data_IF_913362008262
#
_entry.id   IF_913362008262
#
_cell.length_a   1.000
_cell.length_b   1.000
_cell.length_c   1.000
_cell.angle_alpha   90.00
_cell.angle_beta   90.00
_cell.angle_gamma   90.00
#
_symmetry.space_group_name_H-M   'P 1'
#
loop_
_entity.id
_entity.type
_entity.pdbx_description
1 polymer ?
#
# COMPACT_ATOMS: atom_id res chain seq x y z
N UNK A 1 28.08 18.37 -13.23
CA UNK A 1 26.88 18.03 -12.94
C UNK A 1 26.49 17.44 -11.50
N UNK A 2 25.84 17.96 -10.39
CA UNK A 2 25.99 18.23 -9.45
C UNK A 2 24.39 16.96 -9.19
N UNK A 3 25.08 15.95 -8.45
CA UNK A 3 23.87 15.25 -8.15
C UNK A 3 22.85 15.69 -6.87
N UNK A 4 21.90 15.47 -7.44
CA UNK A 4 20.34 16.44 -6.38
C UNK A 4 20.24 15.23 -5.62
N UNK A 5 20.06 15.58 -4.46
CA UNK A 5 20.30 14.66 -2.79
C UNK A 5 18.40 14.43 -2.91
N UNK A 6 18.49 13.07 -2.63
CA UNK A 6 17.40 12.19 -2.86
C UNK A 6 16.83 12.66 -1.68
N UNK A 7 15.38 12.76 -0.94
CA UNK A 7 14.70 13.20 -0.23
C UNK A 7 15.31 12.37 0.89
N UNK A 8 15.03 12.49 2.23
CA UNK A 8 15.44 11.53 3.42
C UNK A 8 14.02 10.51 3.35
N UNK A 9 14.55 9.23 3.33
CA UNK A 9 14.15 7.96 3.07
C UNK A 9 12.37 8.52 4.15
N UNK A 10 11.40 8.63 3.52
CA UNK A 10 10.31 8.08 4.48
C UNK A 10 10.21 7.31 5.50
N UNK A 11 9.67 7.30 6.74
CA UNK A 11 9.55 5.91 7.73
C UNK A 11 9.50 4.79 7.05
N UNK A 12 10.31 4.06 7.09
CA UNK A 12 10.45 2.70 6.24
C UNK A 12 8.83 1.55 6.54
N UNK A 13 7.68 2.00 5.30
CA UNK A 13 6.79 0.85 5.34
C UNK A 13 6.06 1.68 4.06
N UNK A 14 5.37 1.15 3.50
CA UNK A 14 4.26 1.28 2.35
C UNK A 14 2.90 1.62 2.22
N UNK A 15 2.67 1.34 3.92
CA UNK A 15 1.31 1.69 4.05
C UNK A 15 1.13 3.10 4.83
N UNK A 16 2.06 3.71 5.58
CA UNK A 16 1.78 5.02 5.90
C UNK A 16 1.03 6.34 4.77
N UNK A 17 1.20 5.98 3.56
CA UNK A 17 0.18 6.55 2.85
C UNK A 17 -1.01 6.20 2.17
N UNK A 18 -1.43 4.78 3.17
CA UNK A 18 -2.64 4.25 2.88
C UNK A 18 -4.05 4.55 3.74
N UNK A 19 -3.37 5.25 4.88
CA UNK A 19 -4.21 5.92 5.53
C UNK A 19 -4.66 7.28 5.90
N UNK A 20 -5.80 7.63 6.40
CA UNK A 20 -6.97 6.73 6.51
C UNK A 20 -7.93 6.19 5.33
N UNK A 21 -8.52 5.89 5.02
CA UNK A 21 -9.50 4.88 3.85
C UNK A 21 -10.55 5.81 4.14
N UNK A 22 -10.23 6.66 3.23
CA UNK A 22 -11.65 7.60 3.09
C UNK A 22 -12.20 7.33 1.18
N UNK A 23 -13.37 7.45 0.98
CA UNK A 23 -13.94 7.00 -0.20
C UNK A 23 -13.48 7.79 -1.37
N UNK A 24 -12.93 8.94 -1.19
CA UNK A 24 -11.58 9.73 -2.36
C UNK A 24 -10.75 9.04 -2.44
N UNK A 25 -10.05 8.48 -1.38
CA UNK A 25 -8.81 7.58 -1.52
C UNK A 25 -8.83 5.89 -2.83
N UNK A 26 -10.15 5.30 -1.51
CA UNK A 26 -10.65 4.22 -3.04
C UNK A 26 -11.10 4.78 -4.29
N UNK A 27 -11.93 6.19 -4.50
CA UNK A 27 -12.35 6.13 -5.83
C UNK A 27 -10.97 6.71 -6.79
N UNK A 28 -10.17 7.41 -6.20
CA UNK A 28 -8.89 7.29 -6.95
C UNK A 28 -8.01 5.96 -7.13
N UNK A 29 -8.08 5.02 -6.25
CA UNK A 29 -7.50 3.67 -6.23
C UNK A 29 -7.86 2.95 -7.43
N UNK A 30 -9.39 3.13 -7.67
CA UNK A 30 -10.42 1.80 -8.26
C UNK A 30 -10.23 2.52 -10.00
N UNK A 31 -9.96 4.02 -9.85
CA UNK A 31 -9.75 4.82 -11.19
C UNK A 31 -8.10 4.31 -11.98
N UNK A 32 -6.69 3.94 -10.94
CA UNK A 32 -5.54 3.89 -10.95
C UNK A 32 -5.31 2.26 -11.51
N UNK A 33 -6.64 1.56 -11.17
CA UNK A 33 -6.89 0.23 -11.21
C UNK A 33 -7.26 0.11 -12.76
N UNK A 34 -8.33 0.95 -13.13
CA UNK A 34 -9.36 1.02 -14.26
C UNK A 34 -10.69 0.80 -14.06
N UNK A 35 -10.80 0.58 -12.35
CA UNK A 35 -12.12 0.28 -12.08
C UNK A 35 -12.99 1.36 -12.32
N UNK A 36 -14.40 1.02 -13.19
CA UNK A 36 -15.51 2.21 -13.01
C UNK A 36 -16.47 1.24 -12.33
N UNK A 37 -15.61 1.58 -10.56
CA UNK A 37 -16.94 1.52 -9.80
C UNK A 37 -17.74 2.50 -9.03
N UNK A 38 -19.19 2.54 -8.91
CA UNK A 38 -19.47 3.75 -8.02
C UNK A 38 -19.40 3.42 -6.45
N UNK A 39 -19.82 4.96 -6.13
CA UNK A 39 -19.68 5.23 -4.71
C UNK A 39 -20.12 4.32 -3.75
N UNK A 40 -21.14 3.77 -4.22
CA UNK A 40 -22.21 2.58 -3.59
C UNK A 40 -21.45 1.04 -3.31
N UNK A 41 -20.49 0.68 -4.52
CA UNK A 41 -19.74 -0.50 -4.23
C UNK A 41 -18.20 -0.27 -3.68
N UNK A 42 -17.54 0.76 -3.70
CA UNK A 42 -16.37 1.50 -3.35
C UNK A 42 -16.78 1.04 -1.72
N UNK A 43 -18.01 1.34 -0.97
CA UNK A 43 -18.16 1.56 0.03
C UNK A 43 -18.24 0.14 0.97
N UNK A 44 -19.21 -0.79 0.14
CA UNK A 44 -19.40 -2.17 0.14
C UNK A 44 -18.61 -2.93 0.23
N UNK A 45 -17.27 -2.11 -0.14
CA UNK A 45 -15.77 -3.02 0.26
C UNK A 45 -14.60 -2.34 1.13
N UNK A 46 -15.30 -0.82 1.58
CA UNK A 46 -13.79 -0.40 2.75
C UNK A 46 -13.79 -1.20 4.06
N UNK A 47 -14.67 -1.34 4.43
CA UNK A 47 -14.31 -2.63 5.26
C UNK A 47 -13.55 -3.79 5.23
N UNK A 48 -13.34 -4.59 4.03
CA UNK A 48 -12.32 -5.38 3.75
C UNK A 48 -11.33 -4.20 3.29
N UNK A 49 -11.21 -3.61 2.92
CA UNK A 49 -9.74 -3.06 2.17
C UNK A 49 -8.76 -2.35 3.83
N UNK A 50 -9.51 -2.00 4.51
CA UNK A 50 -9.35 -1.47 6.32
C UNK A 50 -8.88 -2.79 6.77
N UNK A 51 -8.81 -4.16 6.94
CA UNK A 51 -9.11 -5.37 7.35
C UNK A 51 -7.46 -6.06 6.68
N UNK A 52 -7.52 -5.43 4.97
CA UNK A 52 -6.36 -5.60 4.58
C UNK A 52 -5.01 -4.96 4.85
N UNK A 53 -5.32 -3.58 5.16
CA UNK A 53 -4.54 -2.83 5.24
C UNK A 53 -3.66 -2.85 6.63
N UNK A 54 -4.41 -3.41 7.90
CA UNK A 54 -4.14 -3.75 9.06
C UNK A 54 -3.38 -5.08 9.04
N UNK A 55 -4.15 -5.74 8.28
CA UNK A 55 -3.33 -7.35 7.92
C UNK A 55 -1.74 -6.92 7.34
N UNK A 56 -1.65 -6.43 6.46
CA UNK A 56 -0.15 -5.44 5.67
C UNK A 56 0.45 -5.08 7.01
N UNK A 57 0.09 -4.02 8.11
CA UNK A 57 0.55 -3.25 8.99
C UNK A 57 1.21 -4.26 10.02
N UNK A 58 0.66 -5.26 10.17
CA UNK A 58 1.36 -6.56 11.36
C UNK A 58 2.49 -6.90 10.26
N UNK A 59 2.41 -7.50 9.32
CA UNK A 59 3.33 -8.00 8.39
C UNK A 59 4.99 -6.39 8.34
N UNK A 60 4.34 -5.75 8.18
CA UNK A 60 5.87 -3.93 8.27
C UNK A 60 5.93 -4.59 9.12
N UNK A 61 5.44 -5.00 10.64
CA UNK A 61 5.93 -4.66 12.16
C UNK A 61 7.26 -6.18 12.06
N UNK A 62 7.52 -6.95 11.57
CA UNK A 62 8.03 -8.00 11.31
C UNK A 62 9.40 -7.57 11.05
N UNK A 63 10.09 -8.56 12.12
CA UNK A 63 12.06 -7.80 11.78
C UNK A 63 12.38 -8.70 10.84
N UNK A 64 12.98 -8.14 9.55
CA UNK A 64 12.73 -9.04 8.05
C UNK A 64 14.53 -9.26 8.38
N UNK A 65 15.03 -8.15 9.07
CA UNK A 65 16.99 -8.27 8.82
C UNK A 65 17.64 -7.28 7.78
N UNK A 66 18.15 -7.62 7.71
CA UNK A 66 18.83 -7.56 6.01
C UNK A 66 18.80 -8.45 4.98
N UNK A 67 17.36 -8.07 4.69
CA UNK A 67 17.29 -9.63 3.62
C UNK A 67 16.11 -8.15 2.08
N UNK A 68 17.56 -8.80 0.92
CA UNK A 68 16.68 -8.22 -0.16
C UNK A 68 15.65 -8.22 -0.94
N UNK A 69 15.00 -6.94 -1.27
CA UNK A 69 13.80 -7.96 -1.66
C UNK A 69 13.80 -8.69 -3.05
N UNK A 70 12.77 -9.67 -2.78
CA UNK A 70 13.27 -10.97 -4.12
C UNK A 70 11.65 -10.48 -4.65
N UNK A 71 12.07 -11.05 -6.33
CA UNK A 71 11.12 -10.78 -7.18
C UNK A 71 10.83 -12.19 -7.83
N UNK A 72 11.53 -13.14 -7.22
CA UNK A 72 11.72 -14.61 -7.83
C UNK A 72 10.87 -15.71 -6.55
N UNK A 73 10.03 -16.24 -6.48
CA UNK A 73 9.77 -16.96 -5.95
C UNK A 73 10.23 -18.74 -5.97
N UNK A 74 11.14 -18.96 -5.21
CA UNK A 74 11.77 -20.21 -5.20
C UNK A 74 10.56 -21.29 -5.02
N UNK A 75 10.34 -22.10 -6.11
CA UNK A 75 9.35 -22.83 -5.78
C UNK A 75 10.19 -24.43 -5.46
N UNK A 76 10.12 -25.15 -4.23
CA UNK A 76 10.88 -26.61 -4.36
C UNK A 76 10.48 -27.10 -5.30
#
# INVERSE_FOLDING_TARGET
MAARALPPAAPAGILPGMTPVSLDTLRRSAQLAGFDWSDAELEAIRGAVERALESLARLERLPLGDVEPTTQYRMP
#
